data_IF_039877277295
#
_entry.id   IF_039877277295
#
_cell.length_a   1.000
_cell.length_b   1.000
_cell.length_c   1.000
_cell.angle_alpha   90.00
_cell.angle_beta   90.00
_cell.angle_gamma   90.00
#
_symmetry.space_group_name_H-M   'P 1'
#
loop_
_entity.id
_entity.type
_entity.pdbx_description
1 polymer ?
#
# COMPACT_ATOMS: atom_id res chain seq x y z
N UNK A 1 -53.20 -1.58 -13.51
CA UNK A 1 -53.10 -1.33 -12.05
C UNK A 1 -51.92 -1.16 -11.73
N UNK A 2 -51.78 0.12 -11.76
CA UNK A 2 -50.80 0.55 -10.75
C UNK A 2 -51.13 0.94 -9.34
N UNK A 3 -52.24 0.22 -8.18
CA UNK A 3 -52.29 0.06 -7.46
C UNK A 3 -51.68 -0.10 -6.28
N UNK A 4 -51.87 -1.75 -6.84
CA UNK A 4 -51.60 -3.37 -6.09
C UNK A 4 -50.08 -2.65 -5.46
N UNK A 5 -49.16 -2.14 -6.68
CA UNK A 5 -47.55 -1.68 -6.43
C UNK A 5 -47.47 -1.12 -4.73
N UNK A 6 -48.42 -0.14 -5.26
CA UNK A 6 -48.32 1.58 -4.44
C UNK A 6 -48.76 0.99 -2.94
N UNK A 7 -50.11 -0.17 -3.13
CA UNK A 7 -50.73 -0.43 -1.55
C UNK A 7 -49.22 -1.27 -0.79
N UNK A 8 -48.45 -2.13 -1.82
CA UNK A 8 -47.92 -3.13 -1.11
C UNK A 8 -46.27 -2.44 -1.06
N UNK A 9 -46.27 -1.37 -2.06
CA UNK A 9 -44.72 -0.54 -1.27
C UNK A 9 -45.69 0.17 0.09
N UNK A 10 -46.21 0.57 0.41
CA UNK A 10 -46.89 1.71 1.94
C UNK A 10 -46.89 0.60 2.60
N UNK A 11 -47.65 -1.01 2.70
CA UNK A 11 -47.26 -1.64 3.51
C UNK A 11 -46.02 -2.19 4.05
N UNK A 12 -45.24 -2.01 3.13
CA UNK A 12 -43.38 -2.03 3.29
C UNK A 12 -42.88 -1.12 4.18
N UNK A 13 -43.30 0.58 3.88
CA UNK A 13 -42.79 1.45 4.39
C UNK A 13 -43.96 1.31 5.94
N UNK A 14 -44.75 0.98 6.40
CA UNK A 14 -45.29 0.37 7.40
C UNK A 14 -43.96 0.40 8.47
N UNK A 15 -44.40 1.20 9.96
CA UNK A 15 -42.74 1.00 10.83
C UNK A 15 -42.22 -0.24 11.35
N UNK A 16 -43.06 -1.59 10.78
CA UNK A 16 -42.53 -2.73 11.04
C UNK A 16 -41.31 -2.91 9.55
N UNK A 17 -42.29 -2.83 8.66
CA UNK A 17 -41.20 -2.78 7.21
C UNK A 17 -40.16 -2.15 7.63
N UNK A 18 -40.24 -0.58 7.88
CA UNK A 18 -38.80 -0.12 8.25
C UNK A 18 -37.92 -0.73 8.91
N UNK A 19 -38.01 -0.97 10.17
CA UNK A 19 -36.90 -1.52 10.92
C UNK A 19 -36.55 -3.19 10.49
N UNK A 20 -37.71 -3.92 10.12
CA UNK A 20 -37.00 -5.22 8.91
C UNK A 20 -35.96 -4.65 7.93
N UNK A 21 -35.86 -3.55 6.97
CA UNK A 21 -35.16 -3.06 6.45
C UNK A 21 -34.01 -2.42 6.73
N UNK A 22 -34.07 -1.68 7.35
CA UNK A 22 -33.01 -1.14 7.99
C UNK A 22 -31.92 -2.10 9.30
N UNK A 23 -32.10 -3.30 9.44
CA UNK A 23 -31.95 -4.30 10.21
C UNK A 23 -31.34 -5.00 8.89
N UNK A 24 -31.83 -5.42 8.04
CA UNK A 24 -31.35 -6.11 6.76
C UNK A 24 -30.23 -5.36 5.88
N UNK A 25 -30.14 -3.74 5.82
CA UNK A 25 -29.31 -2.86 5.56
C UNK A 25 -28.04 -2.92 6.32
N UNK A 26 -28.58 -3.46 7.63
CA UNK A 26 -27.35 -3.25 8.94
C UNK A 26 -26.50 -4.70 8.63
N UNK A 27 -27.53 -5.69 8.04
CA UNK A 27 -26.49 -6.68 8.06
C UNK A 27 -26.01 -7.30 6.99
N UNK A 28 -26.22 -6.65 5.85
CA UNK A 28 -25.88 -6.29 4.01
C UNK A 28 -24.24 -5.73 4.68
N UNK A 29 -24.75 -4.39 4.92
CA UNK A 29 -23.54 -3.89 5.62
C UNK A 29 -22.25 -4.17 6.30
N UNK A 30 -22.72 -4.99 7.48
CA UNK A 30 -21.44 -5.31 7.91
C UNK A 30 -21.35 -7.12 6.58
N UNK A 31 -22.11 -7.90 6.55
CA UNK A 31 -21.28 -8.71 5.74
C UNK A 31 -20.71 -8.05 4.64
N UNK A 32 -21.00 -6.96 3.64
CA UNK A 32 -20.00 -6.85 2.87
C UNK A 32 -18.81 -6.23 3.50
N UNK A 33 -18.53 -5.83 4.62
CA UNK A 33 -17.44 -5.33 5.34
C UNK A 33 -16.63 -6.00 5.34
N UNK A 34 -17.29 -7.06 6.32
CA UNK A 34 -16.54 -8.70 6.00
C UNK A 34 -15.72 -9.33 5.08
N UNK A 35 -16.31 -9.24 3.77
CA UNK A 35 -15.95 -9.80 2.86
C UNK A 35 -14.99 -8.69 1.98
N UNK A 36 -15.05 -7.64 1.94
CA UNK A 36 -14.10 -6.60 1.67
C UNK A 36 -13.20 -6.77 2.50
N UNK A 37 -12.92 -6.24 3.09
CA UNK A 37 -12.08 -5.68 4.51
C UNK A 37 -11.52 -7.13 5.86
N UNK A 38 -12.02 -7.99 5.61
CA UNK A 38 -12.01 -8.97 6.54
C UNK A 38 -11.12 -10.71 6.04
N UNK A 39 -11.68 -10.24 4.76
CA UNK A 39 -11.38 -11.61 4.09
C UNK A 39 -9.81 -12.33 4.00
N UNK A 40 -9.71 -13.68 3.96
CA UNK A 40 -8.04 -14.31 4.16
C UNK A 40 -7.95 -14.08 2.33
N UNK A 41 -8.62 -14.51 1.53
CA UNK A 41 -8.39 -14.43 0.32
C UNK A 41 -9.08 -13.03 -0.97
N UNK A 42 -8.43 -11.75 -0.18
CA UNK A 42 -8.69 -10.55 -0.86
C UNK A 42 -10.08 -9.95 -2.37
N UNK A 43 -10.49 -11.03 -2.71
CA UNK A 43 -11.56 -11.11 -3.79
C UNK A 43 -12.37 -9.89 -3.41
N UNK A 44 -12.87 -9.91 -2.60
CA UNK A 44 -13.87 -8.56 -2.20
C UNK A 44 -13.45 -7.18 -2.33
N UNK A 45 -12.26 -7.46 -1.67
CA UNK A 45 -11.27 -5.80 -2.09
C UNK A 45 -11.04 -5.50 -3.35
N UNK A 46 -10.54 -6.68 -4.04
CA UNK A 46 -10.11 -6.37 -5.46
C UNK A 46 -11.22 -6.11 -6.49
N UNK A 47 -12.36 -6.52 -6.09
CA UNK A 47 -13.57 -5.97 -7.25
C UNK A 47 -13.94 -4.64 -6.58
N UNK A 48 -13.85 -4.47 -5.43
CA UNK A 48 -14.33 -2.67 -4.70
C UNK A 48 -12.91 -1.96 -5.20
N UNK A 49 -11.92 -2.15 -5.33
CA UNK A 49 -11.18 -1.46 -5.93
C UNK A 49 -10.89 -1.60 -7.89
N UNK A 50 -11.76 -2.11 -8.27
CA UNK A 50 -12.04 -2.49 -9.93
C UNK A 50 -13.14 -1.44 -9.86
N UNK A 51 -14.16 -1.71 -8.79
CA UNK A 51 -15.30 -0.34 -9.08
C UNK A 51 -14.78 1.28 -9.19
N UNK A 52 -14.28 1.34 -7.88
CA UNK A 52 -13.63 2.33 -7.44
C UNK A 52 -12.64 2.89 -8.53
N UNK A 53 -11.67 2.00 -9.19
CA UNK A 53 -10.67 2.88 -9.94
C UNK A 53 -11.03 3.30 -11.39
N UNK A 54 -12.00 2.31 -11.53
CA UNK A 54 -12.21 2.59 -13.27
C UNK A 54 -12.58 3.73 -13.49
N UNK A 55 -13.02 4.86 -13.22
CA UNK A 55 -13.32 5.81 -13.20
C UNK A 55 -12.20 7.02 -13.68
N UNK A 56 -10.98 6.75 -12.99
CA UNK A 56 -9.83 7.55 -12.67
C UNK A 56 -8.96 7.06 -13.72
N UNK A 57 -9.19 5.55 -14.40
CA UNK A 57 -7.90 4.90 -15.05
C UNK A 57 -6.92 4.39 -14.35
N UNK A 58 -7.46 3.86 -12.90
CA UNK A 58 -6.38 3.82 -11.78
C UNK A 58 -5.35 5.05 -11.41
N UNK A 59 -5.73 6.02 -11.88
CA UNK A 59 -5.33 7.02 -10.62
C UNK A 59 -5.56 7.52 -9.63
N UNK A 60 -5.19 7.28 -8.22
CA UNK A 60 -5.68 7.68 -6.99
C UNK A 60 -5.57 9.09 -6.79
N UNK A 61 -4.87 10.00 -7.13
CA UNK A 61 -4.54 11.35 -6.96
C UNK A 61 -5.75 12.23 -7.00
N UNK A 62 -6.70 11.94 -8.10
CA UNK A 62 -7.74 12.19 -8.79
C UNK A 62 -8.73 11.61 -7.96
N UNK A 63 -8.97 10.25 -7.62
CA UNK A 63 -9.22 9.60 -7.08
C UNK A 63 -9.82 9.21 -5.34
N UNK A 64 -10.29 10.34 -4.95
CA UNK A 64 -10.44 10.32 -3.46
C UNK A 64 -11.59 8.88 -2.87
N UNK A 65 -12.27 8.15 -3.52
CA UNK A 65 -12.84 6.91 -3.07
C UNK A 65 -11.80 5.83 -3.46
N UNK A 66 -11.31 5.88 -4.09
CA UNK A 66 -10.20 5.00 -4.62
C UNK A 66 -9.43 4.89 -3.15
N UNK A 67 -8.12 5.98 -3.18
CA UNK A 67 -7.80 6.41 -2.03
C UNK A 67 -8.04 6.12 -0.75
N UNK A 68 -9.35 6.45 -0.16
CA UNK A 68 -9.74 6.35 0.92
C UNK A 68 -10.07 4.73 1.19
N UNK A 69 -10.94 3.95 0.33
CA UNK A 69 -10.89 2.23 -0.21
C UNK A 69 -8.91 1.70 0.73
N UNK A 70 -8.36 1.99 -0.07
CA UNK A 70 -6.86 1.61 0.56
C UNK A 70 -6.89 2.18 1.93
N UNK A 71 -7.31 3.09 2.03
CA UNK A 71 -6.98 3.45 3.69
C UNK A 71 -8.02 2.82 4.58
N UNK A 72 -8.95 2.87 4.23
CA UNK A 72 -9.78 1.44 5.32
C UNK A 72 -9.22 0.32 5.52
N UNK A 73 -8.63 -0.44 4.52
CA UNK A 73 -8.48 -1.84 4.29
C UNK A 73 -6.92 -2.04 5.44
N UNK A 74 -6.16 -0.57 5.25
CA UNK A 74 -5.12 -0.90 6.25
C UNK A 74 -5.41 -0.44 7.65
N UNK A 75 -6.41 0.56 7.80
CA UNK A 75 -7.23 0.34 9.12
C UNK A 75 -8.09 -0.72 9.58
N UNK A 76 -8.52 -1.45 8.81
CA UNK A 76 -9.12 -2.57 9.24
C UNK A 76 -8.24 -3.74 9.43
N UNK A 77 -6.88 -3.74 8.82
CA UNK A 77 -5.82 -4.93 9.09
C UNK A 77 -5.50 -4.43 10.14
N UNK A 78 -5.03 -3.34 10.71
CA UNK A 78 -4.43 -3.24 11.78
C UNK A 78 -5.43 -3.33 13.22
N UNK A 79 -6.68 -3.38 12.48
CA UNK A 79 -7.69 -3.83 13.87
C UNK A 79 -7.95 -5.47 14.30
N UNK A 80 -7.73 -5.97 12.92
CA UNK A 80 -7.90 -7.64 12.41
C UNK A 80 -6.40 -7.98 13.18
N UNK A 81 -6.17 -8.49 13.96
CA UNK A 81 -4.77 -9.23 14.47
C UNK A 81 -4.55 -10.62 13.96
N UNK A 82 -5.85 -11.61 13.50
CA UNK A 82 -5.60 -12.75 13.13
C UNK A 82 -5.29 -12.65 11.61
N UNK A 83 -6.03 -11.79 10.95
CA UNK A 83 -5.82 -11.57 9.77
C UNK A 83 -4.44 -10.79 9.59
N UNK A 84 -4.36 -10.13 10.12
CA UNK A 84 -2.16 -9.72 10.12
C UNK A 84 -1.45 -10.99 10.35
N UNK A 85 -1.80 -11.85 11.45
CA UNK A 85 -1.23 -13.15 11.86
C UNK A 85 -0.97 -14.15 10.93
N UNK A 86 -2.28 -13.84 9.59
CA UNK A 86 -2.68 -15.34 8.97
C UNK A 86 -1.82 -14.68 7.42
N UNK A 87 -1.69 -13.28 7.14
CA UNK A 87 -1.16 -12.82 6.04
C UNK A 87 0.56 -12.81 6.62
N UNK A 88 1.10 -12.62 7.31
CA UNK A 88 2.18 -12.65 8.13
C UNK A 88 2.87 -14.06 7.89
N UNK A 89 1.89 -15.38 8.44
CA UNK A 89 2.21 -16.49 7.93
C UNK A 89 2.10 -17.17 6.37
N UNK A 90 1.42 -16.59 5.80
CA UNK A 90 1.14 -16.95 3.94
C UNK A 90 1.86 -15.79 3.37
N UNK A 91 2.81 -15.13 3.85
CA UNK A 91 3.35 -13.78 2.68
C UNK A 91 3.84 -14.39 1.41
N UNK A 92 4.53 -15.84 1.75
CA UNK A 92 5.14 -16.62 -0.22
C UNK A 92 4.34 -16.80 -0.67
N UNK A 93 3.13 -16.55 -0.41
CA UNK A 93 2.11 -17.26 -1.48
C UNK A 93 1.61 -15.86 -2.05
N UNK A 94 1.41 -14.96 -1.48
CA UNK A 94 0.74 -13.53 -2.02
C UNK A 94 2.21 -13.19 -2.41
N UNK A 95 3.24 -13.20 -2.44
CA UNK A 95 4.64 -12.57 -3.31
C UNK A 95 4.53 -13.37 -5.09
N UNK A 96 4.41 -14.86 -4.22
CA UNK A 96 4.61 -15.96 -5.34
C UNK A 96 3.23 -15.52 -6.58
N UNK A 97 2.18 -15.63 -5.95
CA UNK A 97 1.07 -15.60 -7.00
C UNK A 97 1.01 -13.90 -7.50
N UNK A 98 1.42 -12.70 -6.81
CA UNK A 98 1.95 -11.54 -7.36
C UNK A 98 2.60 -11.51 -8.37
N UNK A 99 3.80 -12.02 -8.17
CA UNK A 99 4.71 -12.21 -9.48
C UNK A 99 4.36 -12.59 -10.91
N UNK A 100 3.81 -14.16 -10.78
CA UNK A 100 2.99 -14.49 -11.56
C UNK A 100 1.98 -13.79 -12.50
N UNK A 101 1.52 -12.84 -12.08
CA UNK A 101 0.61 -12.33 -12.61
C UNK A 101 1.22 -11.09 -12.65
N UNK A 102 1.92 -10.32 -11.98
CA UNK A 102 3.01 -9.37 -12.67
C UNK A 102 3.54 -10.10 -13.90
N UNK A 103 4.17 -10.86 -14.02
CA UNK A 103 4.73 -11.46 -15.19
C UNK A 103 4.61 -11.98 -16.13
N UNK A 104 2.60 -12.22 -16.63
CA UNK A 104 1.69 -12.13 -17.55
C UNK A 104 1.32 -10.92 -17.69
N UNK A 105 1.07 -10.30 -16.79
CA UNK A 105 0.61 -8.87 -17.29
C UNK A 105 1.71 -7.89 -18.17
N UNK A 106 3.06 -8.20 -17.60
CA UNK A 106 4.18 -7.60 -18.63
C UNK A 106 4.44 -7.96 -20.16
N UNK A 107 4.16 -9.65 -20.15
CA UNK A 107 4.27 -10.31 -21.08
C UNK A 107 3.07 -10.09 -21.84
N UNK A 108 2.11 -9.75 -21.84
CA UNK A 108 0.99 -9.38 -22.39
C UNK A 108 1.03 -8.00 -22.72
N UNK A 109 1.53 -7.24 -22.42
CA UNK A 109 1.78 -5.52 -22.66
C UNK A 109 2.75 -5.90 -23.48
N UNK A 110 3.86 -6.41 -23.25
CA UNK A 110 4.82 -6.43 -24.17
C UNK A 110 4.71 -7.11 -25.96
N UNK A 111 3.38 -7.77 -25.66
CA UNK A 111 3.58 -8.82 -26.94
C UNK A 111 2.07 -7.71 -27.80
N UNK A 112 1.29 -6.92 -26.76
CA UNK A 112 0.62 -5.93 -27.35
C UNK A 112 1.36 -4.89 -28.16
N UNK A 113 2.44 -3.96 -27.51
CA UNK A 113 3.47 -3.15 -27.71
C UNK A 113 3.90 -3.50 -29.42
N UNK A 114 3.92 -4.63 -29.22
CA UNK A 114 4.53 -5.33 -30.74
C UNK A 114 3.57 -5.68 -31.76
N UNK A 115 2.56 -6.04 -31.23
CA UNK A 115 1.36 -6.35 -32.04
C UNK A 115 0.86 -4.90 -33.39
N UNK A 116 0.63 -3.62 -32.14
CA UNK A 116 0.31 -2.40 -32.41
C UNK A 116 1.72 -1.96 -32.97
N UNK A 117 2.59 -2.07 -33.23
CA UNK A 117 3.77 -1.74 -33.70
C UNK A 117 3.75 -2.31 -35.45
N UNK A 118 3.58 -3.29 -35.28
CA UNK A 118 3.29 -3.94 -36.40
C UNK A 118 2.29 -4.10 -37.35
N UNK A 119 1.19 -3.89 -36.53
CA UNK A 119 -0.12 -3.34 -36.95
C UNK A 119 -0.02 -1.78 -37.57
N UNK A 120 0.67 -0.57 -36.88
CA UNK A 120 1.15 0.78 -37.35
C UNK A 120 1.97 0.45 -38.09
N UNK A 121 2.81 -0.57 -38.39
CA UNK A 121 3.49 -0.38 -40.23
C UNK A 121 3.23 -1.01 -41.01
N UNK A 122 1.40 -2.03 -40.77
CA UNK A 122 0.39 -2.20 -42.04
C UNK A 122 -0.79 -1.20 -42.45
N UNK A 123 -0.66 -0.97 -41.28
CA UNK A 123 -2.56 -0.41 -40.69
C UNK A 123 -2.87 1.11 -41.01
N UNK A 124 -2.13 1.39 -42.56
CA UNK A 124 -2.51 2.63 -42.78
C UNK A 124 -3.51 1.86 -43.98
N UNK A 125 -4.07 1.27 -43.85
CA UNK A 125 -5.77 0.26 -44.40
C UNK A 125 -6.22 -0.49 -43.21
N UNK A 126 -7.63 -0.08 -43.07
CA UNK A 126 -8.67 -0.82 -42.16
C UNK A 126 -9.12 -0.57 -41.22
N UNK A 127 -10.21 0.43 -41.15
CA UNK A 127 -10.88 0.65 -40.30
C UNK A 127 -11.68 -0.73 -39.82
N UNK A 128 -11.92 -0.85 -38.26
CA UNK A 128 -13.09 -2.06 -38.04
C UNK A 128 -11.97 -3.28 -37.08
N UNK A 129 -11.88 -2.19 -34.98
CA UNK A 129 -10.97 -3.05 -34.50
C UNK A 129 -11.63 -2.89 -33.08
N UNK A 130 -12.96 -2.56 -32.71
CA UNK A 130 -13.31 -1.78 -31.48
C UNK A 130 -13.80 -2.44 -30.33
N UNK A 131 -14.01 -3.64 -30.67
CA UNK A 131 -14.30 -5.02 -29.39
C UNK A 131 -13.01 -5.43 -28.86
N UNK A 132 -12.47 -5.97 -29.86
CA UNK A 132 -11.36 -6.63 -28.77
C UNK A 132 -10.66 -5.64 -28.22
N UNK A 133 -10.17 -4.42 -28.19
CA UNK A 133 -9.71 -3.10 -27.33
C UNK A 133 -10.60 -2.85 -25.87
N UNK A 134 -11.55 -3.17 -25.76
CA UNK A 134 -12.58 -3.22 -24.66
C UNK A 134 -12.31 -4.28 -23.61
N UNK A 135 -12.01 -5.56 -24.35
CA UNK A 135 -11.96 -6.64 -23.20
C UNK A 135 -10.25 -6.42 -23.10
N UNK A 136 -9.43 -5.99 -23.53
CA UNK A 136 -7.66 -6.01 -23.65
C UNK A 136 -7.75 -5.13 -22.04
N UNK A 137 -8.52 -3.87 -22.55
CA UNK A 137 -8.31 -2.93 -21.30
C UNK A 137 -8.76 -3.49 -19.96
N UNK A 138 -10.03 -4.08 -20.13
CA UNK A 138 -10.50 -4.86 -18.58
C UNK A 138 -9.67 -5.65 -18.54
N UNK A 139 -8.94 -6.48 -19.32
CA UNK A 139 -7.85 -7.21 -18.78
C UNK A 139 -6.82 -6.82 -18.36
N UNK A 140 -6.03 -5.70 -18.66
CA UNK A 140 -5.32 -5.22 -18.08
C UNK A 140 -5.29 -4.81 -16.88
N UNK A 141 -6.00 -3.75 -16.72
CA UNK A 141 -6.85 -3.21 -15.70
C UNK A 141 -7.04 -4.25 -14.61
N UNK A 142 -7.46 -5.42 -14.79
CA UNK A 142 -7.74 -6.04 -13.72
C UNK A 142 -6.40 -6.80 -13.23
N UNK A 143 -5.92 -7.49 -14.11
CA UNK A 143 -4.31 -7.89 -13.66
C UNK A 143 -3.37 -6.82 -12.75
N UNK A 144 -3.64 -5.46 -13.38
CA UNK A 144 -2.51 -4.65 -12.41
C UNK A 144 -3.30 -4.17 -11.07
N UNK A 145 -4.55 -4.34 -10.77
CA UNK A 145 -5.54 -4.21 -9.63
C UNK A 145 -5.24 -5.21 -8.50
N UNK A 146 -5.32 -6.64 -9.30
CA UNK A 146 -4.82 -7.98 -8.73
C UNK A 146 -3.46 -7.90 -8.27
N UNK A 147 -2.36 -7.48 -9.05
CA UNK A 147 -1.23 -7.63 -8.66
C UNK A 147 -0.92 -6.00 -7.72
N UNK A 148 -1.48 -5.17 -7.52
CA UNK A 148 -1.00 -4.30 -6.42
C UNK A 148 -1.63 -4.65 -5.25
N UNK A 149 -2.47 -5.42 -4.95
CA UNK A 149 -3.30 -5.75 -3.63
C UNK A 149 -2.12 -6.87 -3.45
N UNK A 150 -2.19 -7.90 -4.42
CA UNK A 150 -1.57 -9.16 -3.82
C UNK A 150 0.18 -8.97 -3.50
N UNK A 151 0.90 -7.88 -4.38
CA UNK A 151 2.41 -7.67 -3.88
C UNK A 151 2.05 -6.67 -2.43
N UNK A 152 1.39 -5.65 -2.21
CA UNK A 152 0.55 -5.17 -1.53
C UNK A 152 0.65 -6.25 -0.12
N UNK A 153 0.06 -7.11 -0.07
CA UNK A 153 -0.31 -7.74 0.62
C UNK A 153 1.18 -8.44 1.62
N UNK A 154 1.77 -9.28 0.40
CA UNK A 154 3.05 -10.28 0.40
C UNK A 154 4.07 -9.26 1.02
N UNK A 155 4.27 -7.84 0.92
CA UNK A 155 5.29 -7.23 1.25
C UNK A 155 4.79 -6.59 2.76
N UNK A 156 3.55 -6.25 2.97
CA UNK A 156 3.37 -6.57 4.67
C UNK A 156 3.65 -7.87 5.10
N UNK A 157 3.09 -8.88 5.22
CA UNK A 157 3.54 -10.34 5.41
C UNK A 157 5.00 -10.50 5.57
N UNK A 158 5.77 -9.79 4.48
CA UNK A 158 7.09 -10.36 4.77
C UNK A 158 7.41 -9.14 6.08
N UNK A 159 7.61 -8.24 5.94
CA UNK A 159 7.53 -6.87 6.31
C UNK A 159 7.06 -7.29 8.25
N UNK A 160 6.48 -7.98 8.47
CA UNK A 160 5.92 -8.70 9.80
C UNK A 160 6.66 -9.44 10.09
N UNK A 161 6.89 -10.64 8.92
CA UNK A 161 7.77 -11.78 9.33
C UNK A 161 9.45 -11.38 9.25
N UNK A 162 10.17 -10.66 8.74
CA UNK A 162 11.26 -10.15 8.77
C UNK A 162 11.64 -9.28 9.62
N UNK A 163 10.91 -8.32 9.87
CA UNK A 163 11.43 -7.22 10.61
C UNK A 163 10.64 -6.70 11.89
N UNK A 164 9.84 -7.44 12.30
CA UNK A 164 8.87 -7.76 13.45
C UNK A 164 9.79 -7.66 14.44
N UNK A 165 11.04 -7.39 14.67
CA UNK A 165 11.63 -7.46 15.84
C UNK A 165 12.51 -6.56 15.78
N UNK A 166 12.90 -5.69 16.88
CA UNK A 166 13.55 -4.67 17.07
C UNK A 166 14.68 -4.31 16.01
N UNK A 167 15.38 -3.51 15.59
CA UNK A 167 16.26 -3.47 14.59
C UNK A 167 17.02 -2.06 14.76
N UNK A 168 17.24 -1.48 15.46
CA UNK A 168 17.91 -0.08 14.90
C UNK A 168 18.32 0.23 13.96
N UNK A 169 18.82 -0.70 12.28
CA UNK A 169 19.04 -0.55 11.32
C UNK A 169 17.59 0.04 10.25
N UNK A 170 16.98 -0.90 10.43
CA UNK A 170 15.55 -1.11 10.05
C UNK A 170 14.42 0.37 10.76
N UNK A 171 14.61 0.75 11.91
CA UNK A 171 14.05 1.46 12.59
C UNK A 171 14.97 2.84 11.93
N UNK A 172 15.69 3.14 11.65
CA UNK A 172 16.48 4.36 11.12
C UNK A 172 16.03 4.41 9.83
N UNK A 173 16.02 3.29 9.14
CA UNK A 173 15.45 3.62 7.24
C UNK A 173 13.85 3.68 7.68
N UNK A 174 13.11 3.42 8.33
CA UNK A 174 11.57 3.51 8.65
C UNK A 174 11.53 4.92 8.83
N UNK A 175 12.07 5.69 10.30
CA UNK A 175 11.91 6.80 10.76
C UNK A 175 12.27 7.78 9.17
N UNK A 176 13.41 7.68 8.10
CA UNK A 176 13.97 7.99 7.46
C UNK A 176 13.21 8.34 6.58
N UNK A 177 11.83 6.75 6.17
CA UNK A 177 11.10 6.68 5.19
C UNK A 177 10.21 8.45 3.84
N UNK A 178 9.57 8.71 5.01
CA UNK A 178 9.24 10.11 5.06
C UNK A 178 10.04 11.14 4.25
N UNK A 179 10.76 11.45 4.93
CA UNK A 179 12.22 12.18 4.43
C UNK A 179 12.31 12.17 3.04
N UNK A 180 12.83 10.76 3.02
CA UNK A 180 13.27 10.23 1.51
C UNK A 180 11.91 10.29 0.42
N UNK A 181 10.59 9.79 0.91
CA UNK A 181 9.62 10.41 0.00
C UNK A 181 9.44 12.01 -0.48
N UNK A 182 9.76 12.93 0.53
CA UNK A 182 9.72 14.30 0.23
C UNK A 182 10.54 14.71 -0.76
N UNK A 183 12.35 14.10 -0.71
CA UNK A 183 13.12 14.76 -1.39
C UNK A 183 13.51 14.13 -2.53
N UNK A 184 13.37 12.82 -2.46
CA UNK A 184 13.87 11.80 -3.67
C UNK A 184 13.56 12.04 -5.15
N UNK A 185 12.31 12.82 -5.43
CA UNK A 185 11.79 12.99 -6.78
C UNK A 185 13.34 13.87 -7.49
N UNK A 186 13.19 15.15 -6.42
CA UNK A 186 14.63 16.01 -7.06
C UNK A 186 15.95 15.93 -7.12
N UNK A 187 16.13 15.17 -6.04
CA UNK A 187 17.12 14.53 -6.22
C UNK A 187 17.30 13.32 -7.39
N UNK A 188 16.74 12.45 -7.60
CA UNK A 188 16.79 11.39 -8.47
C UNK A 188 16.56 11.81 -10.10
N UNK A 189 15.91 13.01 -10.47
CA UNK A 189 15.85 13.84 -11.55
C UNK A 189 17.23 14.80 -11.77
N UNK A 190 17.73 15.57 -10.83
CA UNK A 190 19.30 15.36 -10.94
C UNK A 190 20.13 14.53 -11.20
N UNK A 191 20.60 13.65 -10.33
CA UNK A 191 21.06 12.32 -10.73
C UNK A 191 21.04 12.05 -12.18
N UNK A 192 19.53 11.81 -12.66
CA UNK A 192 19.61 11.34 -14.15
C UNK A 192 19.52 11.70 -15.33
N UNK A 193 19.40 13.58 -15.42
CA UNK A 193 20.05 14.44 -15.64
C UNK A 193 21.11 14.59 -16.13
N UNK A 194 22.22 14.06 -15.05
CA UNK A 194 23.92 14.46 -15.06
C UNK A 194 24.20 13.43 -15.92
N UNK A 195 23.42 11.96 -15.98
CA UNK A 195 24.23 10.93 -16.46
C UNK A 195 23.26 10.29 -18.10
N UNK A 196 22.65 11.54 -18.30
CA UNK A 196 21.79 11.82 -19.78
C UNK A 196 22.81 11.32 -20.72
N UNK A 197 23.96 11.75 -20.31
CA UNK A 197 25.37 11.96 -21.76
C UNK A 197 26.00 10.13 -21.42
N UNK A 198 26.19 10.04 -20.64
CA UNK A 198 27.22 8.56 -20.48
C UNK A 198 26.73 7.74 -21.05
N UNK A 199 27.32 6.95 -22.06
CA UNK A 199 27.24 5.73 -23.06
C UNK A 199 27.43 4.43 -21.94
N UNK A 200 26.21 4.83 -21.14
CA UNK A 200 26.45 2.96 -20.57
C UNK A 200 24.79 2.44 -20.35
N UNK A 201 24.78 1.07 -20.17
CA UNK A 201 23.66 0.80 -20.08
C UNK A 201 22.52 1.21 -18.93
N UNK A 202 21.18 1.05 -19.64
CA UNK A 202 19.90 1.21 -18.60
C UNK A 202 19.79 1.04 -17.17
N UNK A 203 20.43 -0.45 -17.20
CA UNK A 203 20.10 -1.12 -15.93
C UNK A 203 21.15 0.14 -15.09
N UNK A 204 22.35 -0.44 -15.55
CA UNK A 204 23.23 0.47 -15.10
C UNK A 204 23.34 1.81 -14.35
N UNK A 205 22.53 2.51 -15.22
CA UNK A 205 22.00 4.05 -14.91
C UNK A 205 21.48 3.66 -13.98
N UNK A 206 20.14 3.02 -13.76
CA UNK A 206 18.86 2.80 -12.77
C UNK A 206 19.76 2.46 -11.50
N UNK A 207 20.55 1.29 -11.44
CA UNK A 207 21.19 1.12 -10.25
C UNK A 207 22.05 2.18 -9.50
N UNK A 208 22.53 2.93 -10.17
CA UNK A 208 23.43 3.99 -9.53
C UNK A 208 22.30 5.39 -9.43
N UNK A 209 21.44 5.93 -10.39
CA UNK A 209 20.73 6.70 -9.47
C UNK A 209 19.57 6.34 -8.24
N UNK A 210 19.48 5.00 -8.20
CA UNK A 210 18.72 4.50 -7.51
C UNK A 210 19.43 4.04 -6.01
N UNK A 211 20.45 3.90 -5.88
CA UNK A 211 20.87 3.74 -4.94
C UNK A 211 22.15 5.37 -4.67
N UNK A 212 22.56 6.03 -5.33
CA UNK A 212 22.78 7.58 -4.90
C UNK A 212 21.61 8.60 -4.45
N UNK A 213 20.48 8.11 -4.83
CA UNK A 213 19.34 9.10 -4.45
C UNK A 213 19.35 8.42 -2.83
N UNK A 214 19.36 7.27 -2.54
CA UNK A 214 18.63 6.73 -1.69
C UNK A 214 19.94 7.11 -0.09
N UNK A 215 20.87 7.08 -0.72
CA UNK A 215 22.15 7.59 0.16
C UNK A 215 22.19 8.78 0.53
N UNK A 216 21.83 9.67 -0.35
CA UNK A 216 21.87 11.26 -0.14
C UNK A 216 20.41 11.45 1.21
N UNK A 217 19.31 10.58 0.21
CA UNK A 217 17.85 10.75 1.23
C UNK A 217 18.46 10.60 2.43
N UNK A 218 19.24 9.56 2.81
CA UNK A 218 19.26 8.65 4.59
C UNK A 218 20.53 9.71 4.79
N UNK A 219 21.99 10.42 4.20
CA UNK A 219 22.59 11.02 4.71
C UNK A 219 21.83 12.17 5.17
N UNK A 220 21.11 13.18 3.92
CA UNK A 220 20.39 14.02 4.59
C UNK A 220 19.70 13.85 5.65
N UNK A 221 18.94 13.47 5.88
CA UNK A 221 17.64 12.44 6.87
C UNK A 221 18.51 12.60 8.42
N UNK A 222 19.80 11.76 8.25
CA UNK A 222 20.80 11.65 9.48
C UNK A 222 21.25 12.88 10.02
N UNK A 223 21.54 13.86 9.06
CA UNK A 223 22.29 15.20 9.36
C UNK A 223 21.66 16.01 9.99
N UNK A 224 20.45 16.23 9.11
CA UNK A 224 19.51 17.71 8.89
C UNK A 224 18.12 17.63 9.23
N UNK A 225 17.74 16.21 9.37
CA UNK A 225 16.67 16.35 9.69
C UNK A 225 16.22 15.80 11.15
N UNK A 226 17.04 14.36 11.15
CA UNK A 226 16.69 13.23 12.65
C UNK A 226 16.91 14.08 13.84
N UNK A 227 17.78 15.02 14.24
CA UNK A 227 17.65 15.63 15.32
C UNK A 227 17.08 17.14 15.57
N UNK A 228 16.66 17.82 14.39
CA UNK A 228 16.28 19.29 13.77
C UNK A 228 14.54 19.14 14.38
N UNK A 229 14.05 20.72 14.64
CA UNK A 229 12.61 20.77 14.82
C UNK A 229 11.98 19.90 13.36
N UNK A 230 12.85 19.95 12.04
CA UNK A 230 11.99 18.81 11.04
C UNK A 230 11.97 17.73 11.53
N UNK A 231 12.70 17.04 11.83
CA UNK A 231 12.84 15.63 12.71
C UNK A 231 11.42 15.49 13.55
N UNK A 232 11.13 16.41 14.30
CA UNK A 232 10.13 16.71 15.42
C UNK A 232 8.65 16.76 14.70
N UNK A 233 8.60 17.41 13.92
CA UNK A 233 7.46 17.95 13.49
C UNK A 233 6.93 16.46 12.26
N UNK A 234 8.49 15.55 12.05
CA UNK A 234 7.95 14.83 10.69
C UNK A 234 7.43 13.70 11.51
N UNK A 235 7.85 13.24 12.53
CA UNK A 235 8.32 12.05 12.97
C UNK A 235 7.81 11.71 14.74
N UNK A 236 7.02 13.04 15.28
CA UNK A 236 6.30 13.12 16.50
C UNK A 236 7.31 13.53 17.45
N UNK A 237 8.87 12.83 16.91
CA UNK A 237 9.72 12.80 18.51
C UNK A 237 10.86 13.17 18.05
N UNK A 238 11.42 14.19 19.30
CA UNK A 238 13.11 14.16 18.69
C UNK A 238 13.90 13.18 19.39
N UNK A 239 14.62 12.83 18.08
CA UNK A 239 15.65 11.82 18.49
C UNK A 239 16.77 12.49 18.94
N UNK A 240 17.01 13.46 19.83
CA UNK A 240 18.08 13.92 20.88
C UNK A 240 18.63 12.27 21.14
N UNK A 241 20.04 12.60 20.61
CA UNK A 241 21.44 12.19 20.75
C UNK A 241 21.50 11.42 22.19
N UNK A 242 21.52 9.89 21.92
CA UNK A 242 21.43 8.94 23.42
C UNK A 242 21.31 9.85 24.66
N UNK A 243 20.25 10.09 25.65
CA UNK A 243 20.59 9.98 26.89
C UNK A 243 20.61 8.88 27.24
N UNK A 244 21.71 8.11 27.33
CA UNK A 244 22.12 6.69 27.29
C UNK A 244 21.60 6.67 28.47
N UNK A 245 20.98 7.25 29.83
CA UNK A 245 20.76 7.19 31.21
C UNK A 245 19.64 6.18 31.22
N UNK A 246 18.85 6.59 30.32
CA UNK A 246 16.81 6.31 30.36
C UNK A 246 16.61 4.81 30.11
N UNK A 247 17.71 3.94 29.50
CA UNK A 247 16.89 3.12 28.47
C UNK A 247 17.27 1.47 29.69
N UNK A 248 16.49 0.58 29.81
CA UNK A 248 16.19 -0.79 30.88
C UNK A 248 17.49 -1.52 29.92
N UNK A 249 18.78 -2.05 30.75
CA UNK A 249 19.34 -2.65 30.26
C UNK A 249 18.56 -4.96 29.54
N UNK A 250 18.02 -4.88 31.10
CA UNK A 250 17.33 -6.15 30.68
C UNK A 250 15.95 -5.63 29.78
N UNK A 251 15.42 -4.75 29.53
CA UNK A 251 14.37 -5.13 28.48
C UNK A 251 14.30 -3.96 27.80
N UNK A 252 15.17 -3.36 27.60
CA UNK A 252 15.11 -1.94 26.22
C UNK A 252 14.21 -0.72 26.52
N UNK A 253 13.56 -0.89 27.48
CA UNK A 253 12.12 0.43 27.21
C UNK A 253 12.85 1.54 28.22
N UNK A 254 12.09 2.56 27.88
CA UNK A 254 12.78 3.69 28.01
C UNK A 254 12.08 4.39 29.27
N UNK A 255 12.77 4.61 30.02
CA UNK A 255 11.68 5.68 31.19
C UNK A 255 11.83 6.97 31.67
N UNK A 256 11.41 7.62 31.90
CA UNK A 256 11.25 9.17 31.97
C UNK A 256 11.76 9.60 33.16
N UNK A 257 11.81 8.62 34.46
CA UNK A 257 12.42 9.45 35.46
C UNK A 257 13.02 7.71 35.93
N UNK A 258 14.07 7.43 36.37
CA UNK A 258 14.41 6.48 36.62
C UNK A 258 13.95 6.04 38.16
N UNK A 259 13.26 5.47 38.72
CA UNK A 259 12.98 4.91 39.70
C UNK A 259 13.74 3.28 40.07
N UNK A 260 14.08 3.14 41.17
CA UNK A 260 15.17 1.98 41.87
C UNK A 260 15.07 0.48 40.58
N UNK A 261 13.77 0.77 40.08
CA UNK A 261 13.23 -0.54 39.61
C UNK A 261 12.41 -0.50 38.15
N UNK A 262 13.04 -1.35 37.37
CA UNK A 262 12.09 -1.43 35.63
C UNK A 262 10.72 -1.36 36.39
N UNK A 263 9.61 -0.74 35.77
CA UNK A 263 8.46 -1.09 35.65
C UNK A 263 8.10 -2.39 34.25
N UNK A 264 8.62 -2.66 33.63
CA UNK A 264 8.25 -3.60 33.00
C UNK A 264 8.94 -4.92 33.36
N UNK A 265 10.21 -5.18 33.84
CA UNK A 265 10.74 -6.41 34.02
C UNK A 265 11.26 -6.87 35.42
N UNK A 266 10.87 -5.80 36.43
CA UNK A 266 11.37 -5.73 37.26
C UNK A 266 12.82 -5.28 38.07
N UNK A 267 14.03 -5.77 37.26
CA UNK A 267 15.11 -5.19 37.37
C UNK A 267 15.73 -4.08 37.75
N UNK A 268 16.85 -3.93 38.95
CA UNK A 268 17.08 -3.35 39.49
C UNK A 268 17.95 -2.15 38.70
N UNK A 269 17.77 -0.99 38.78
CA UNK A 269 18.91 0.04 37.54
C UNK A 269 20.18 0.14 38.13
N UNK A 270 20.62 -0.04 38.10
CA UNK A 270 22.27 0.17 38.57
C UNK A 270 22.72 1.55 38.68
N UNK A 271 22.88 2.06 39.89
CA UNK A 271 23.69 3.51 40.71
C UNK A 271 24.88 4.08 39.30
#
# INVERSE_FOLDING_TARGET
>A
MPGKFLVALMRLLNGEGLEVLTSFFYKLKNVTAIIIFKSKCPIGFMLACGITNLWAGGELIINPLGSGLYFLFGFSLYKNPSLLSFIKKEWKYYLLIATLIFSLYIALDMRVVKDIAEVIYQTRIGENQTQDLSLFVLTRYSMEIIGAVLFSMGFIGLAEDKFGSYNGFSRFISDGSYWMYLIHLPVVTFTTFLMFGWPIYPEIKFFIATTFTAGVCLVTYRYFVRATFIGLFLNGKRHRGSNFGNVCPGCGMSFRNPERFCTGCGSELAR
#
